data_IF_272849744461
#
_entry.id   IF_272849744461
#
_cell.length_a   1.000
_cell.length_b   1.000
_cell.length_c   1.000
_cell.angle_alpha   90.00
_cell.angle_beta   90.00
_cell.angle_gamma   90.00
#
_symmetry.space_group_name_H-M   'P 1'
#
loop_
_entity.id
_entity.type
_entity.pdbx_description
1 polymer ?
#
# COMPACT_ATOMS: atom_id res chain seq x y z
N UNK A 1 -14.73 -2.55 2.31
CA UNK A 1 -13.97 -1.27 2.13
C UNK A 1 -12.70 -1.55 1.80
N UNK A 2 -12.30 -0.45 1.09
CA UNK A 2 -11.25 -1.21 -0.03
C UNK A 2 -9.98 -0.78 1.10
N UNK A 3 -10.04 0.37 1.96
CA UNK A 3 -8.74 0.50 2.93
C UNK A 3 -9.08 -0.59 3.54
N UNK A 4 -9.54 -1.18 4.33
CA UNK A 4 -9.41 -2.11 5.29
C UNK A 4 -8.78 -3.65 4.43
N UNK A 5 -9.52 -3.75 2.83
CA UNK A 5 -8.64 -4.75 2.22
C UNK A 5 -6.90 -4.69 2.04
N UNK A 6 -6.37 -2.99 1.78
CA UNK A 6 -5.31 -2.70 1.48
C UNK A 6 -4.07 -2.61 2.54
N UNK A 7 -4.95 -2.43 3.96
CA UNK A 7 -4.24 -2.53 5.13
C UNK A 7 -4.12 -4.14 5.54
N UNK A 8 -4.65 -4.67 5.04
CA UNK A 8 -4.64 -6.49 5.17
C UNK A 8 -3.20 -7.15 4.11
N UNK A 9 -3.64 -6.30 3.24
CA UNK A 9 -2.46 -6.96 2.14
C UNK A 9 -1.08 -6.22 2.31
N UNK A 10 -0.61 -4.68 2.96
CA UNK A 10 0.10 -4.06 3.20
C UNK A 10 1.00 -4.93 4.14
N UNK A 11 0.19 -5.18 5.54
CA UNK A 11 0.70 -6.28 6.48
C UNK A 11 1.16 -7.30 6.26
N UNK A 12 0.31 -8.25 5.30
CA UNK A 12 0.54 -9.20 4.85
C UNK A 12 2.41 -9.16 3.36
N UNK A 13 2.25 -8.01 2.83
CA UNK A 13 3.36 -7.36 2.30
C UNK A 13 4.60 -7.23 2.50
N UNK A 14 4.42 -7.13 4.01
CA UNK A 14 5.24 -6.14 4.75
C UNK A 14 5.98 -7.70 6.09
N UNK A 15 5.04 -8.21 6.20
CA UNK A 15 5.49 -9.56 7.25
C UNK A 15 6.38 -10.44 6.34
N UNK A 16 6.35 -10.30 4.91
CA UNK A 16 7.03 -11.34 4.20
C UNK A 16 8.41 -10.29 3.36
N UNK A 17 8.12 -9.20 3.08
CA UNK A 17 9.44 -8.15 2.62
C UNK A 17 8.98 -6.84 3.68
N UNK A 18 9.66 -6.61 4.61
CA UNK A 18 9.48 -5.22 4.83
C UNK A 18 9.59 -4.02 3.87
N UNK A 19 10.84 -4.36 3.34
CA UNK A 19 10.94 -3.39 2.59
C UNK A 19 10.31 -3.36 0.91
N UNK A 20 9.43 -3.99 0.65
CA UNK A 20 8.43 -3.96 -0.23
C UNK A 20 8.22 -2.46 -0.41
N UNK A 21 7.93 -1.68 -0.16
CA UNK A 21 7.17 -0.46 -0.47
C UNK A 21 8.26 0.34 -0.41
N UNK A 22 9.14 0.39 0.11
CA UNK A 22 10.53 1.43 0.17
C UNK A 22 10.98 0.81 -1.63
N UNK A 23 10.84 -0.14 -1.73
CA UNK A 23 11.60 -0.75 -3.34
C UNK A 23 10.22 0.05 -4.35
N UNK A 24 8.89 -0.43 -3.95
CA UNK A 24 7.76 -0.31 -5.32
C UNK A 24 7.53 1.67 -5.11
N UNK A 25 7.50 1.97 -4.49
CA UNK A 25 6.98 3.45 -3.93
C UNK A 25 8.21 4.47 -3.26
N UNK A 26 9.55 4.30 -2.82
CA UNK A 26 10.13 4.72 -1.90
C UNK A 26 9.74 5.13 -0.83
N UNK A 27 8.74 4.41 0.13
CA UNK A 27 8.31 4.82 1.09
C UNK A 27 9.44 3.98 2.15
N UNK A 28 10.05 5.07 3.18
CA UNK A 28 10.42 4.30 4.04
C UNK A 28 9.19 4.01 5.19
N UNK A 29 8.46 2.99 5.63
CA UNK A 29 7.42 2.78 6.23
C UNK A 29 7.00 1.67 6.15
N UNK A 30 6.84 0.98 7.23
CA UNK A 30 5.67 -0.38 7.44
C UNK A 30 4.16 -0.09 7.92
N UNK A 31 4.02 0.72 8.53
CA UNK A 31 2.97 1.29 8.50
C UNK A 31 1.45 1.69 7.89
N UNK A 32 0.41 0.47 7.64
CA UNK A 32 -0.24 0.72 6.68
C UNK A 32 -0.80 2.13 6.11
N UNK A 33 -1.52 2.90 7.46
CA UNK A 33 -1.79 4.24 7.30
C UNK A 33 -0.60 5.08 6.58
N UNK A 34 0.30 5.21 6.70
CA UNK A 34 1.45 5.81 6.65
C UNK A 34 1.71 5.90 5.19
N UNK A 35 1.69 4.37 5.01
CA UNK A 35 2.35 3.62 3.47
C UNK A 35 0.88 4.36 2.36
N UNK A 36 -0.25 4.70 2.62
CA UNK A 36 -1.60 4.99 1.83
C UNK A 36 -1.24 6.39 2.06
N UNK A 37 -1.23 7.16 3.58
CA UNK A 37 -1.15 8.58 3.01
C UNK A 37 -0.21 8.78 1.97
N UNK A 38 1.09 8.56 1.80
CA UNK A 38 2.03 9.16 1.20
C UNK A 38 1.60 8.71 -0.18
N UNK A 39 1.05 7.69 -0.34
CA UNK A 39 0.57 6.99 -1.68
C UNK A 39 -0.33 8.12 -2.02
N UNK A 40 -1.45 8.82 -1.56
CA UNK A 40 -2.31 9.29 -1.78
C UNK A 40 -1.51 10.72 -1.92
N UNK A 41 -0.61 11.37 -1.11
CA UNK A 41 -0.44 12.77 -1.04
C UNK A 41 0.92 13.11 -2.78
N UNK A 42 1.74 11.55 -2.79
CA UNK A 42 2.35 11.69 -4.08
C UNK A 42 1.32 11.72 -5.42
N UNK A 43 0.44 10.94 -5.28
CA UNK A 43 -0.44 11.15 -6.37
C UNK A 43 -1.69 12.16 -6.55
N UNK A 44 -1.86 13.40 -5.53
CA UNK A 44 -2.36 14.59 -5.41
C UNK A 44 -4.00 13.89 -5.04
N UNK A 45 -4.19 12.96 -4.67
CA UNK A 45 -5.30 12.17 -4.12
C UNK A 45 -5.80 13.03 -2.88
N UNK A 46 -5.79 14.28 -2.24
CA UNK A 46 -6.46 15.27 -1.54
C UNK A 46 -7.98 15.49 -1.70
N UNK A 47 -8.31 15.94 -0.49
CA UNK A 47 -9.89 16.61 -0.26
C UNK A 47 -9.42 18.11 -0.85
N UNK A 48 -11.13 18.43 -1.40
CA UNK A 48 -10.57 19.86 -1.86
C UNK A 48 -10.35 20.79 -0.72
N UNK A 49 -10.87 20.46 0.48
CA UNK A 49 -11.56 21.36 1.84
C UNK A 49 -10.59 21.81 2.49
N UNK A 50 -9.74 20.90 2.97
CA UNK A 50 -9.06 20.66 3.87
C UNK A 50 -7.13 20.12 3.69
N UNK A 51 -7.37 19.75 1.96
CA UNK A 51 -6.21 19.14 1.53
C UNK A 51 -5.98 17.51 2.43
N UNK A 52 -6.94 17.03 2.99
CA UNK A 52 -6.16 15.53 3.96
C UNK A 52 -6.59 14.74 2.81
N UNK A 53 -5.16 13.39 3.08
CA UNK A 53 -5.44 12.33 2.14
C UNK A 53 -6.65 11.58 2.17
N UNK A 54 -6.89 11.11 0.53
CA UNK A 54 -7.90 10.70 -0.05
C UNK A 54 -7.47 8.92 0.90
N UNK A 55 -7.73 8.66 1.55
CA UNK A 55 -7.14 6.96 1.26
C UNK A 55 -8.45 6.25 1.07
N UNK A 56 -8.89 6.33 0.16
CA UNK A 56 -9.62 5.17 -0.53
C UNK A 56 -9.37 4.95 -2.12
N UNK A 57 -8.78 6.24 -1.92
CA UNK A 57 -8.06 6.19 -3.58
C UNK A 57 -6.59 5.58 -3.67
N UNK A 58 -6.01 5.48 -2.90
CA UNK A 58 -4.86 5.43 -2.56
C UNK A 58 -5.26 3.93 -2.63
N UNK A 59 -5.77 3.35 -1.28
CA UNK A 59 -5.79 2.04 -1.25
C UNK A 59 -6.60 0.98 -2.41
N UNK A 60 -7.24 1.70 -3.26
CA UNK A 60 -7.75 1.08 -4.39
C UNK A 60 -6.76 1.32 -5.60
N UNK A 61 -5.46 2.10 -5.41
CA UNK A 61 -4.46 1.84 -6.23
C UNK A 61 -3.62 0.69 -6.09
N UNK A 62 -2.92 0.71 -4.43
CA UNK A 62 -2.51 0.19 -4.16
C UNK A 62 -3.02 -1.51 -4.37
N UNK A 63 -4.28 -1.67 -4.51
CA UNK A 63 -4.72 -2.89 -4.77
C UNK A 63 -4.54 -3.57 -5.97
N UNK A 64 -4.66 -2.25 -6.64
CA UNK A 64 -4.63 -2.78 -8.24
C UNK A 64 -2.83 -3.04 -8.58
N UNK A 65 -2.05 -2.25 -8.45
CA UNK A 65 -0.65 -2.36 -7.97
C UNK A 65 -0.40 -3.84 -7.77
N UNK A 66 -0.55 -4.02 -6.47
CA UNK A 66 -0.68 -5.45 -5.87
C UNK A 66 -0.91 -6.19 -6.84
N UNK A 67 -2.32 -6.50 -7.50
CA UNK A 67 -2.51 -7.32 -8.49
C UNK A 67 -1.78 -7.47 -10.15
N UNK A 68 -1.07 -5.84 -10.01
CA UNK A 68 -0.50 -5.93 -11.29
C UNK A 68 0.92 -6.54 -11.02
N UNK A 69 1.16 -7.38 -10.12
CA UNK A 69 2.32 -7.36 -9.56
C UNK A 69 3.90 -6.37 -9.12
N UNK A 70 3.20 -5.22 -9.28
CA UNK A 70 4.54 -3.92 -8.92
C UNK A 70 5.12 -4.09 -7.77
N UNK A 71 4.82 -4.70 -6.67
CA UNK A 71 4.64 -4.58 -5.31
C UNK A 71 5.54 -6.18 -4.85
N UNK A 72 7.01 -5.69 -5.00
CA UNK A 72 7.98 -7.01 -4.65
C UNK A 72 7.77 -7.76 -3.32
N UNK A 73 7.05 -9.16 -3.53
CA UNK A 73 7.55 -10.25 -2.24
C UNK A 73 7.20 -11.26 -2.91
N UNK A 74 7.30 -12.09 -1.72
CA UNK A 74 7.71 -13.47 -2.18
C UNK A 74 6.92 -14.33 -0.93
N UNK A 75 6.30 -15.48 -1.23
CA UNK A 75 5.81 -16.24 -0.21
C UNK A 75 6.30 -17.98 -0.63
N UNK A 76 6.80 -18.10 0.36
CA UNK A 76 7.16 -20.05 0.48
C UNK A 76 5.99 -20.73 0.07
N UNK A 77 5.74 -21.78 -1.07
CA UNK A 77 4.71 -22.42 -1.19
C UNK A 77 4.89 -23.35 -0.07
N UNK A 78 3.34 -23.94 0.19
CA UNK A 78 2.88 -24.39 1.56
C UNK A 78 3.62 -25.94 1.19
N UNK A 79 4.29 -26.18 1.87
CA UNK A 79 5.29 -27.82 2.32
C UNK A 79 4.08 -28.87 2.04
N UNK A 80 3.88 -29.87 1.41
CA UNK A 80 3.10 -30.93 1.00
C UNK A 80 2.78 -32.30 2.79
#
# INVERSE_FOLDING_TARGET
NPVEIAVRLINKIVKHNPKAFLQAYSIDSTDPNEILRVIAIKRGWLYKKDREPILQEAAKALIRDYLDGKIPFYVKPPQP
#
